data_IF_829110016360
#
_entry.id   IF_829110016360
#
_cell.length_a   1.000
_cell.length_b   1.000
_cell.length_c   1.000
_cell.angle_alpha   90.00
_cell.angle_beta   90.00
_cell.angle_gamma   90.00
#
_symmetry.space_group_name_H-M   'P 1'
#
loop_
_entity.id
_entity.type
_entity.pdbx_description
1 polymer ?
#
# COMPACT_ATOMS: atom_id res chain seq x y z
N UNK A 1 3.39 -15.02 5.58
CA UNK A 1 2.40 -14.78 5.02
C UNK A 1 2.04 -14.13 5.69
N UNK A 2 1.44 -14.43 6.85
CA UNK A 2 0.82 -13.64 8.18
C UNK A 2 1.33 -12.40 8.57
N UNK A 3 2.71 -12.43 8.60
CA UNK A 3 3.52 -11.11 8.75
C UNK A 3 3.77 -10.02 7.82
N UNK A 4 3.74 -10.85 6.91
CA UNK A 4 4.09 -10.17 6.15
C UNK A 4 2.82 -9.27 5.35
N UNK A 5 2.14 -10.05 5.13
CA UNK A 5 0.23 -9.42 5.06
C UNK A 5 0.28 -8.26 6.32
N UNK A 6 0.67 -8.22 7.30
CA UNK A 6 0.25 -7.52 8.41
C UNK A 6 1.60 -5.91 8.45
N UNK A 7 2.65 -6.56 7.95
CA UNK A 7 3.21 -5.34 7.71
C UNK A 7 3.18 -4.38 6.57
N UNK A 8 2.67 -4.83 5.14
CA UNK A 8 2.39 -4.41 3.98
C UNK A 8 1.27 -3.64 4.75
N UNK A 9 0.05 -3.79 5.55
CA UNK A 9 -0.98 -3.20 6.14
C UNK A 9 -0.18 -2.12 6.78
N UNK A 10 0.64 -2.23 7.43
CA UNK A 10 0.85 -1.08 8.69
C UNK A 10 1.80 -0.23 7.54
N UNK A 11 2.77 -0.57 7.18
CA UNK A 11 3.82 0.60 6.03
C UNK A 11 2.82 1.23 5.41
N UNK A 12 1.35 0.66 4.80
CA UNK A 12 0.81 1.47 3.65
C UNK A 12 0.05 2.59 4.83
N UNK A 13 -0.16 2.57 5.60
CA UNK A 13 -0.69 3.93 6.75
C UNK A 13 -0.02 5.17 6.41
N UNK A 14 1.18 5.01 6.34
CA UNK A 14 2.25 6.12 6.31
C UNK A 14 1.85 6.45 5.12
N UNK A 15 0.13 7.49 4.70
CA UNK A 15 0.23 7.62 2.70
C UNK A 15 0.40 9.12 3.21
N UNK A 16 0.66 10.07 2.20
CA UNK A 16 0.57 11.43 2.07
C UNK A 16 -0.24 11.92 0.79
N UNK A 17 -1.11 12.40 0.74
CA UNK A 17 -2.06 12.76 0.04
C UNK A 17 -1.12 13.42 -1.44
N UNK A 18 -1.47 13.64 -2.63
CA UNK A 18 -0.86 13.92 -4.22
C UNK A 18 -1.83 14.64 -4.66
N UNK A 19 -2.60 15.79 -4.52
CA UNK A 19 -3.17 16.67 -5.24
C UNK A 19 -2.97 16.27 -7.42
N UNK A 20 -4.33 15.76 -7.78
CA UNK A 20 -4.58 15.61 -9.05
C UNK A 20 -4.47 13.81 -9.27
N UNK A 21 -3.84 13.27 -8.23
CA UNK A 21 -3.29 11.78 -7.71
C UNK A 21 -4.24 11.18 -6.48
N UNK A 22 -3.85 10.08 -6.16
CA UNK A 22 -4.17 9.64 -4.79
C UNK A 22 -3.29 10.07 -4.09
N UNK A 23 -2.72 8.81 -3.67
CA UNK A 23 -1.94 8.51 -2.28
C UNK A 23 -0.21 8.32 -2.79
N UNK A 24 0.85 8.45 -1.94
CA UNK A 24 2.46 8.01 -2.30
C UNK A 24 2.48 7.48 -0.83
N UNK A 25 3.14 6.27 -1.12
CA UNK A 25 3.43 6.04 0.47
C UNK A 25 4.78 4.56 -0.33
N UNK A 26 5.25 4.12 0.94
CA UNK A 26 5.60 2.89 0.91
C UNK A 26 4.43 1.01 0.33
N UNK A 27 4.66 0.64 0.25
CA UNK A 27 4.04 -0.23 -0.16
C UNK A 27 4.41 -1.62 0.44
N UNK A 28 6.11 -2.12 0.26
CA UNK A 28 6.66 -2.99 0.22
C UNK A 28 6.33 -4.76 -0.35
N UNK A 29 5.51 -4.54 -1.22
CA UNK A 29 5.40 -5.31 -2.28
C UNK A 29 6.56 -6.10 -2.77
N UNK A 30 7.40 -5.42 -3.33
CA UNK A 30 8.87 -5.80 -3.70
C UNK A 30 9.48 -6.39 -2.46
N UNK A 31 9.25 -6.44 -1.07
CA UNK A 31 9.82 -6.82 0.25
C UNK A 31 9.08 -8.42 0.31
N UNK A 32 8.27 -8.62 0.09
CA UNK A 32 7.49 -9.86 0.34
C UNK A 32 7.59 -10.74 -0.69
N UNK A 33 7.68 -9.93 -1.85
CA UNK A 33 7.96 -11.02 -3.22
C UNK A 33 9.40 -11.77 -3.14
N UNK A 34 9.94 -10.79 -3.16
CA UNK A 34 11.73 -11.18 -2.47
C UNK A 34 11.55 -12.47 -1.43
N UNK A 35 11.13 -12.35 -0.54
CA UNK A 35 11.36 -13.03 0.67
C UNK A 35 10.37 -14.41 0.77
N UNK A 36 9.20 -14.46 -0.19
CA UNK A 36 8.14 -15.39 -0.72
C UNK A 36 8.03 -15.50 -1.77
N UNK A 37 8.17 -14.88 -2.71
CA UNK A 37 7.88 -15.10 -4.26
C UNK A 37 6.59 -14.21 -4.67
N UNK A 38 6.11 -14.00 -5.92
CA UNK A 38 5.61 -12.76 -5.93
C UNK A 38 3.85 -13.41 -5.41
N UNK A 39 3.88 -14.76 -5.96
CA UNK A 39 1.94 -14.95 -5.73
C UNK A 39 1.75 -15.05 -4.43
N UNK A 40 2.96 -15.45 -3.21
CA UNK A 40 2.53 -15.31 -1.99
C UNK A 40 2.34 -14.07 -1.32
N UNK A 41 3.01 -12.87 -1.92
CA UNK A 41 2.53 -11.20 -2.02
C UNK A 41 1.66 -10.87 -2.55
N UNK A 42 1.11 -11.76 -3.90
CA UNK A 42 -0.14 -11.38 -4.34
C UNK A 42 -1.49 -11.51 -3.21
N UNK A 43 -1.64 -12.81 -2.75
CA UNK A 43 -2.42 -13.23 -1.51
C UNK A 43 -2.05 -12.22 -0.24
N UNK A 44 -0.94 -11.56 -0.07
CA UNK A 44 -0.80 -10.83 1.03
C UNK A 44 -1.12 -9.51 1.32
N UNK A 45 -0.79 -8.96 0.18
CA UNK A 45 -0.91 -7.49 -0.30
C UNK A 45 -2.94 -7.68 -0.53
N UNK A 46 -3.47 -8.61 -1.28
CA UNK A 46 -4.67 -8.23 -1.82
C UNK A 46 -5.71 -8.52 -0.26
N UNK A 47 -4.95 -9.47 0.69
CA UNK A 47 -6.01 -9.45 2.09
C UNK A 47 -5.62 -8.25 2.65
N UNK A 48 -4.34 -7.78 3.17
CA UNK A 48 -4.45 -6.39 3.42
C UNK A 48 -5.24 -4.92 2.83
N UNK A 49 -5.19 -5.13 1.26
CA UNK A 49 -6.47 -3.74 0.74
C UNK A 49 -7.21 -4.45 1.14
N UNK A 50 -7.67 -5.63 0.95
CA UNK A 50 -9.52 -6.07 1.21
C UNK A 50 -9.32 -5.70 2.86
N UNK A 51 -8.75 -6.18 3.79
CA UNK A 51 -9.12 -5.30 5.59
C UNK A 51 -8.66 -3.44 5.83
N UNK A 52 -8.09 -2.59 4.89
CA UNK A 52 -7.90 -1.50 4.44
C UNK A 52 -9.40 -0.91 4.11
N UNK A 53 -9.99 -1.65 3.12
CA UNK A 53 -11.04 -0.66 2.39
C UNK A 53 -12.38 -1.54 2.77
N UNK A 54 -12.89 -2.35 3.69
CA UNK A 54 -13.49 -3.12 4.30
C UNK A 54 -13.89 -2.28 5.85
N UNK A 55 -12.96 -1.98 6.38
CA UNK A 55 -12.63 -2.02 7.81
C UNK A 55 -12.38 -0.20 7.85
N UNK A 56 -11.24 0.01 7.30
CA UNK A 56 -10.88 1.39 7.30
C UNK A 56 -11.37 2.50 6.55
N UNK A 57 -11.90 1.93 5.83
CA UNK A 57 -12.17 2.93 4.17
C UNK A 57 -11.15 3.20 3.10
N UNK A 58 -9.90 2.98 3.80
CA UNK A 58 -9.10 3.33 2.92
C UNK A 58 -8.63 2.62 1.62
N UNK A 59 -8.85 3.51 0.43
CA UNK A 59 -9.39 2.75 -0.83
C UNK A 59 -11.13 2.07 -0.49
N UNK A 60 -11.40 2.53 -1.94
CA UNK A 60 -13.32 2.72 -2.21
C UNK A 60 -13.19 0.81 -2.65
N UNK A 61 -14.81 0.31 -2.12
CA UNK A 61 -14.59 -0.81 -2.24
C UNK A 61 -15.33 -1.25 -4.11
N UNK A 62 -15.43 -0.89 -4.68
CA UNK A 62 -15.27 -0.33 -6.19
C UNK A 62 -13.77 -0.99 -6.77
N UNK A 63 -12.99 0.20 -6.39
CA UNK A 63 -11.31 0.62 -6.41
C UNK A 63 -10.82 -0.58 -6.04
N UNK A 64 -11.07 -1.43 -4.70
CA UNK A 64 -10.42 -2.34 -4.97
C UNK A 64 -9.65 -3.95 -5.37
N UNK A 65 -10.70 -4.09 -6.34
CA UNK A 65 -9.58 -4.20 -8.08
C UNK A 65 -8.78 -4.04 -8.18
N UNK A 66 -8.66 -2.92 -8.41
CA UNK A 66 -7.59 -2.04 -9.43
C UNK A 66 -6.56 -1.63 -8.30
N UNK A 67 -7.02 -1.12 -7.01
CA UNK A 67 -5.71 -1.13 -5.63
C UNK A 67 -4.73 -2.67 -5.86
N UNK A 68 -5.76 -3.38 -5.78
CA UNK A 68 -5.07 -4.77 -5.74
C UNK A 68 -3.86 -5.25 -7.14
N UNK A 69 -4.74 -5.22 -8.54
CA UNK A 69 -3.83 -5.17 -9.79
C UNK A 69 -2.81 -4.19 -9.84
N UNK A 70 -2.50 -2.88 -8.86
CA UNK A 70 -1.47 -2.32 -8.93
C UNK A 70 -0.52 -2.60 -7.76
N UNK A 71 -1.30 -2.58 -6.78
CA UNK A 71 -0.22 -3.27 -5.55
C UNK A 71 0.62 -4.31 -5.26
N UNK A 72 -1.04 -4.72 -5.53
CA UNK A 72 -0.42 -6.73 -5.13
C UNK A 72 -0.53 -7.55 -6.37
N UNK A 73 -0.52 -7.07 -7.37
CA UNK A 73 -0.16 -7.98 -8.73
C UNK A 73 1.59 -7.10 -9.26
N UNK A 74 0.94 -5.50 -10.02
CA UNK A 74 2.47 -5.21 -10.76
C UNK A 74 3.32 -5.32 -10.11
N UNK A 75 3.13 -4.91 -8.75
CA UNK A 75 4.45 -3.87 -7.86
C UNK A 75 5.47 -5.20 -7.57
N UNK A 76 4.61 -6.34 -6.86
CA UNK A 76 5.27 -7.43 -6.46
C UNK A 76 6.11 -8.35 -7.67
N UNK A 77 5.45 -8.81 -9.03
CA UNK A 77 5.76 -9.19 -10.25
C UNK A 77 7.09 -8.24 -10.67
N UNK A 78 7.04 -6.88 -10.94
CA UNK A 78 7.70 -6.01 -11.40
C UNK A 78 8.93 -6.12 -10.45
N UNK A 79 9.20 -5.87 -9.49
CA UNK A 79 9.81 -6.21 -8.09
C UNK A 79 10.56 -7.24 -7.99
N UNK A 80 10.20 -8.32 -8.25
CA UNK A 80 10.53 -9.68 -8.36
C UNK A 80 11.53 -10.08 -9.67
N UNK A 81 10.87 -9.74 -10.72
CA UNK A 81 11.97 -9.61 -12.39
C UNK A 81 12.83 -9.36 -12.07
N UNK A 82 12.66 -7.85 -11.35
CA UNK A 82 13.35 -6.75 -11.74
C UNK A 82 14.86 -7.19 -10.48
N UNK A 83 14.67 -7.66 -9.68
CA UNK A 83 15.44 -8.62 -9.20
C UNK A 83 16.53 -9.69 -9.67
N UNK A 84 15.11 -10.72 -9.80
CA UNK A 84 15.79 -11.61 -10.38
C UNK A 84 17.07 -11.52 -12.02
N UNK A 85 16.23 -10.52 -12.26
CA UNK A 85 17.25 -10.60 -13.85
C UNK A 85 18.49 -9.98 -13.64
N UNK A 86 18.39 -8.64 -12.58
CA UNK A 86 19.73 -7.84 -11.70
C UNK A 86 20.66 -9.33 -11.21
N UNK A 87 19.92 -9.95 -11.10
CA UNK A 87 21.00 -11.03 -10.13
C UNK A 87 21.73 -12.08 -10.85
N UNK A 88 21.16 -12.21 -12.45
CA UNK A 88 22.08 -12.88 -13.00
C UNK A 88 23.79 -13.16 -12.75
N UNK A 89 24.09 -14.67 -13.02
CA UNK A 89 26.01 -14.28 -13.09
C UNK A 89 26.34 -14.21 -11.77
N UNK A 90 26.02 -14.71 -10.92
CA UNK A 90 27.08 -14.76 -9.10
C UNK A 90 27.22 -13.30 -8.61
N UNK A 91 25.98 -12.89 -8.37
CA UNK A 91 26.66 -11.15 -8.09
C UNK A 91 26.67 -11.07 -6.72
N UNK A 92 28.06 -10.58 -6.79
CA UNK A 92 28.72 -9.87 -5.28
C UNK A 92 27.48 -9.19 -4.12
N UNK A 93 28.21 -8.86 -3.02
CA UNK A 93 26.65 -8.36 -2.09
C UNK A 93 26.94 -6.69 -2.65
N UNK A 94 27.35 -6.15 -3.00
CA UNK A 94 27.28 -4.84 -3.09
C UNK A 94 26.21 -4.51 -4.27
N UNK A 95 26.38 -5.58 -5.14
CA UNK A 95 25.84 -6.04 -6.12
C UNK A 95 23.84 -6.30 -6.05
N UNK A 96 24.27 -7.31 -4.96
CA UNK A 96 23.01 -7.68 -4.40
C UNK A 96 22.24 -6.78 -4.23
N UNK A 97 22.75 -5.81 -3.14
CA UNK A 97 22.20 -4.81 -2.18
C UNK A 97 21.64 -3.87 -2.89
N UNK A 98 22.32 -3.26 -3.95
CA UNK A 98 21.89 -2.23 -5.04
C UNK A 98 21.01 -2.90 -5.80
N UNK A 99 20.21 -4.34 -6.02
CA UNK A 99 19.69 -4.53 -7.65
C UNK A 99 18.06 -5.10 -5.97
N UNK A 100 18.73 -4.88 -4.82
CA UNK A 100 17.04 -5.19 -4.62
C UNK A 100 16.81 -3.32 -4.20
N UNK A 101 17.78 -2.74 -4.34
CA UNK A 101 17.16 -1.21 -3.86
C UNK A 101 16.19 -0.30 -5.62
N UNK A 102 17.42 -0.95 -6.76
CA UNK A 102 16.63 -1.10 -8.00
C UNK A 102 14.75 -1.46 -8.37
N UNK A 103 15.22 -2.67 -7.70
CA UNK A 103 13.56 -3.57 -7.85
C UNK A 103 12.74 -2.70 -7.23
N UNK A 104 12.95 -2.78 -5.76
CA UNK A 104 11.55 -1.46 -5.49
C UNK A 104 11.28 -0.31 -5.70
N UNK A 105 12.37 0.24 -6.38
CA UNK A 105 12.32 1.62 -7.03
C UNK A 105 11.54 1.74 -8.45
N UNK A 106 11.97 0.80 -8.93
CA UNK A 106 11.05 0.57 -10.55
C UNK A 106 9.70 -0.10 -10.07
N UNK A 107 9.69 -0.89 -9.20
CA UNK A 107 8.31 -1.55 -8.79
C UNK A 107 7.15 -0.35 -8.92
N UNK A 108 7.73 0.87 -7.41
CA UNK A 108 6.81 1.59 -7.00
C UNK A 108 6.00 2.18 -8.29
N UNK A 109 7.55 2.62 -8.81
CA UNK A 109 7.56 3.79 -10.30
C UNK A 109 6.03 3.22 -10.91
N UNK A 110 6.46 1.91 -11.42
CA UNK A 110 5.18 1.43 -12.61
C UNK A 110 3.90 0.82 -11.95
N UNK A 111 3.89 1.23 -10.51
CA UNK A 111 3.28 0.59 -10.09
C UNK A 111 1.72 2.18 -10.01
N UNK A 112 2.82 3.19 -10.07
CA UNK A 112 2.22 4.84 -9.46
C UNK A 112 1.56 5.20 -11.12
N UNK A 113 2.62 4.61 -12.10
CA UNK A 113 2.25 5.00 -13.05
C UNK A 113 1.02 4.38 -13.71
N UNK A 114 0.38 2.68 -13.64
CA UNK A 114 -0.42 1.73 -13.80
C UNK A 114 -1.48 2.79 -13.41
N UNK A 115 -1.94 2.90 -11.59
CA UNK A 115 -2.97 4.11 -11.13
C UNK A 115 -3.30 5.28 -11.98
N UNK A 116 -2.21 5.86 -12.23
CA UNK A 116 -2.33 7.45 -13.02
C UNK A 116 -2.83 7.18 -13.78
N UNK A 117 -2.63 6.08 -14.81
CA UNK A 117 -3.57 5.99 -16.32
C UNK A 117 -4.60 5.48 -15.71
N UNK A 118 -5.00 4.48 -14.85
CA UNK A 118 -6.38 4.15 -14.75
C UNK A 118 -7.44 5.32 -14.02
N UNK A 119 -6.89 6.38 -13.40
CA UNK A 119 -7.58 7.44 -13.03
C UNK A 119 -7.07 8.35 -14.28
N UNK A 120 -6.46 8.99 -14.92
CA UNK A 120 -6.48 9.96 -16.03
C UNK A 120 -7.41 9.37 -17.18
N UNK A 121 -7.42 8.05 -17.72
CA UNK A 121 -8.91 7.77 -18.78
C UNK A 121 -10.28 7.76 -18.34
N UNK A 122 -10.49 7.78 -17.07
CA UNK A 122 -11.34 8.08 -16.45
C UNK A 122 -12.63 9.06 -17.05
N UNK A 123 -12.20 10.17 -17.36
CA UNK A 123 -12.77 11.65 -17.97
C UNK A 123 -12.88 11.22 -19.53
N UNK A 124 -12.20 10.26 -20.36
CA UNK A 124 -12.24 10.13 -21.67
C UNK A 124 -13.12 8.73 -21.89
N UNK A 125 -13.30 8.09 -20.91
CA UNK A 125 -14.19 7.04 -21.04
C UNK A 125 -15.59 6.37 -20.41
N UNK A 126 -15.54 7.68 -19.15
CA UNK A 126 -16.78 7.85 -18.42
C UNK A 126 -17.14 9.09 -18.25
N UNK A 127 -17.78 10.00 -19.44
CA UNK A 127 -18.16 11.25 -19.19
C UNK A 127 -19.65 11.40 -19.67
N UNK A 128 -20.84 12.32 -18.84
CA UNK A 128 -22.02 12.86 -19.00
C UNK A 128 -22.09 13.41 -20.46
N UNK A 129 -22.84 13.36 -21.07
CA UNK A 129 -23.62 14.04 -22.63
C UNK A 129 -23.06 15.49 -22.68
N UNK A 130 -22.95 16.54 -21.49
CA UNK A 130 -22.72 17.73 -21.19
C UNK A 130 -20.70 17.77 -21.48
N UNK A 131 -20.39 16.59 -21.17
CA UNK A 131 -18.71 16.58 -21.52
C UNK A 131 -18.01 16.47 -19.81
N UNK A 132 -19.10 16.37 -18.94
CA UNK A 132 -18.31 16.43 -16.95
C UNK A 132 -18.01 14.74 -16.96
N UNK A 133 -16.77 14.40 -16.49
CA UNK A 133 -16.12 13.38 -16.12
C UNK A 133 -17.38 12.53 -14.88
N UNK A 134 -17.45 11.42 -14.89
CA UNK A 134 -18.65 10.24 -14.34
C UNK A 134 -17.59 9.91 -12.95
N UNK A 135 -16.53 9.75 -12.88
CA UNK A 135 -15.40 9.30 -11.37
C UNK A 135 -14.48 10.13 -11.67
N UNK A 136 -13.33 9.75 -11.99
CA UNK A 136 -11.91 10.65 -12.07
C UNK A 136 -12.03 11.88 -12.66
N UNK A 137 -11.55 13.04 -12.42
CA UNK A 137 -11.93 14.30 -12.97
C UNK A 137 -11.03 14.14 -13.90
N UNK A 138 -9.63 14.69 -13.47
CA UNK A 138 -8.64 15.02 -14.09
C UNK A 138 -7.97 13.61 -15.32
N UNK A 139 -7.62 14.27 -16.06
CA UNK A 139 -7.23 14.02 -17.33
C UNK A 139 -5.97 13.63 -16.97
N UNK A 140 -5.42 12.11 -18.43
CA UNK A 140 -3.92 11.70 -18.05
C UNK A 140 -2.83 13.06 -17.87
N UNK A 141 -3.10 14.32 -18.51
CA UNK A 141 -2.27 15.08 -18.47
C UNK A 141 -2.11 15.71 -17.29
N UNK A 142 -2.62 15.21 -15.68
CA UNK A 142 -2.57 16.01 -14.29
C UNK A 142 -2.63 14.33 -13.87
N UNK A 143 -2.94 13.24 -13.74
CA UNK A 143 -2.66 12.36 -12.98
C UNK A 143 -1.31 11.83 -12.99
N UNK A 144 -0.52 11.24 -14.34
CA UNK A 144 0.72 11.17 -14.69
C UNK A 144 1.82 12.05 -14.27
N UNK A 145 1.84 13.22 -14.31
CA UNK A 145 2.75 13.92 -13.92
C UNK A 145 2.69 14.12 -12.03
N UNK A 146 1.71 14.32 -11.52
CA UNK A 146 1.20 14.23 -9.80
C UNK A 146 1.37 12.60 -9.59
N UNK A 147 1.45 11.38 -10.30
CA UNK A 147 1.66 10.41 -9.45
C UNK A 147 3.67 10.13 -9.92
N UNK A 148 3.14 10.25 -10.72
CA UNK A 148 5.14 9.82 -11.69
C UNK A 148 5.89 10.44 -10.55
N UNK A 149 5.63 11.99 -11.12
CA UNK A 149 7.05 12.77 -10.38
C UNK A 149 7.15 12.77 -9.03
N UNK A 150 6.27 12.54 -7.91
CA UNK A 150 5.90 12.39 -6.83
C UNK A 150 6.73 11.09 -6.28
N UNK A 151 6.30 9.80 -6.64
CA UNK A 151 6.94 8.73 -6.74
C UNK A 151 8.35 8.52 -7.21
N UNK A 152 8.89 8.75 -8.48
CA UNK A 152 9.96 8.95 -8.84
C UNK A 152 10.87 9.69 -7.80
N UNK A 153 10.56 10.87 -7.56
CA UNK A 153 11.36 11.75 -6.10
C UNK A 153 11.26 11.43 -4.76
N UNK A 154 10.13 10.96 -4.36
CA UNK A 154 10.29 10.50 -3.09
C UNK A 154 9.86 9.48 -2.43
N UNK A 155 8.64 8.99 -2.95
CA UNK A 155 8.03 7.45 -2.64
C UNK A 155 9.30 6.27 -3.13
N UNK A 156 9.67 6.27 -4.48
CA UNK A 156 10.48 5.16 -5.42
C UNK A 156 11.81 5.56 -4.39
N UNK A 157 12.58 6.47 -3.68
CA UNK A 157 13.95 6.40 -2.56
C UNK A 157 13.54 5.71 -1.42
N UNK A 158 12.24 6.18 -1.38
CA UNK A 158 11.74 5.20 0.09
C UNK A 158 11.57 4.28 0.26
N UNK A 159 10.81 3.71 -1.05
CA UNK A 159 10.45 2.10 -1.44
C UNK A 159 12.35 1.56 -1.28
N UNK A 160 13.12 2.05 -1.88
CA UNK A 160 13.95 1.87 -2.49
C UNK A 160 15.32 0.99 -1.93
N UNK A 161 14.62 2.12 -0.47
CA UNK A 161 15.92 2.20 0.97
C UNK A 161 14.86 0.90 1.99
N UNK A 162 13.56 1.36 2.08
CA UNK A 162 12.67 0.34 2.89
C UNK A 162 13.07 -1.57 2.73
N UNK A 163 13.25 -1.18 0.81
CA UNK A 163 13.19 -2.90 0.77
C UNK A 163 14.26 -3.53 0.78
N UNK A 164 15.38 -2.88 0.47
CA UNK A 164 16.42 -2.87 0.21
C UNK A 164 17.54 -3.26 2.18
N UNK A 165 17.23 -2.35 3.27
CA UNK A 165 17.16 -2.82 4.70
C UNK A 165 16.19 -4.14 4.70
N UNK A 166 14.88 -4.06 4.59
CA UNK A 166 14.47 -5.15 5.18
C UNK A 166 14.75 -6.43 4.83
N UNK A 167 14.78 -6.35 3.17
CA UNK A 167 15.48 -7.73 2.83
C UNK A 167 16.70 -8.21 2.83
N UNK A 168 17.78 -7.17 2.94
CA UNK A 168 19.33 -6.95 3.35
C UNK A 168 18.74 -7.67 4.80
N UNK A 169 18.18 -7.71 6.04
CA UNK A 169 17.89 -8.37 6.83
C UNK A 169 17.38 -9.50 7.19
N UNK A 170 16.52 -9.45 6.01
CA UNK A 170 15.80 -10.74 6.45
C UNK A 170 16.76 -12.18 5.74
N UNK A 171 17.45 -11.85 4.87
CA UNK A 171 18.50 -12.46 4.13
C UNK A 171 19.71 -12.88 4.96
N UNK A 172 19.97 -11.59 5.37
CA UNK A 172 21.38 -12.00 6.83
C UNK A 172 21.35 -13.10 7.74
N UNK A 173 19.84 -12.60 8.21
CA UNK A 173 19.40 -13.54 9.59
C UNK A 173 19.14 -15.23 8.84
N UNK A 174 18.57 -15.20 7.53
CA UNK A 174 18.39 -16.20 7.51
C UNK A 174 19.48 -16.97 7.11
N UNK A 175 20.72 -16.56 6.63
CA UNK A 175 22.20 -17.38 6.82
C UNK A 175 22.50 -17.48 8.01
N UNK A 176 22.35 -16.51 8.44
CA UNK A 176 22.34 -16.74 10.32
C UNK A 176 22.23 -18.05 10.69
N UNK A 177 21.23 -18.26 10.80
CA UNK A 177 20.31 -19.17 11.18
C UNK A 177 21.48 -21.25 10.88
N UNK A 178 21.27 -21.12 9.63
CA UNK A 178 21.80 -22.10 9.04
C UNK A 178 23.24 -22.38 9.52
N UNK A 179 24.17 -21.72 10.32
CA UNK A 179 25.25 -21.61 11.16
C UNK A 179 24.82 -20.92 12.71
N UNK A 180 24.16 -20.74 13.19
CA UNK A 180 23.52 -20.54 14.27
C UNK A 180 21.82 -20.45 14.71
N UNK A 181 21.77 -21.82 15.01
CA UNK A 181 19.94 -22.40 15.35
C UNK A 181 19.15 -21.64 16.19
N UNK A 182 20.22 -20.85 16.99
CA UNK A 182 19.49 -20.68 18.16
C UNK A 182 18.59 -18.78 18.13
N UNK A 183 18.92 -18.56 16.80
CA UNK A 183 18.61 -17.39 16.56
C UNK A 183 17.40 -17.32 15.64
N UNK A 184 16.39 -16.74 16.50
CA UNK A 184 14.74 -16.93 16.10
C UNK A 184 14.61 -15.15 15.59
N UNK A 185 14.50 -14.90 14.10
CA UNK A 185 14.63 -13.96 13.29
C UNK A 185 12.91 -13.23 13.11
N UNK A 186 12.03 -14.22 13.42
CA UNK A 186 10.41 -13.93 13.58
C UNK A 186 10.77 -13.46 14.57
N UNK A 187 11.01 -13.44 15.98
CA UNK A 187 10.96 -12.30 16.89
C UNK A 187 11.60 -11.07 16.45
N UNK A 188 12.12 -10.60 15.99
CA UNK A 188 12.81 -9.52 15.59
C UNK A 188 12.47 -8.88 14.45
N UNK A 189 11.48 -9.57 13.53
CA UNK A 189 10.31 -8.95 12.53
C UNK A 189 9.26 -8.44 13.51
N UNK A 190 8.94 -9.26 14.46
CA UNK A 190 7.84 -9.07 15.41
C UNK A 190 7.33 -7.81 15.75
N UNK A 191 9.12 -7.79 16.63
CA UNK A 191 9.06 -6.41 17.44
C UNK A 191 9.40 -5.18 16.19
N UNK A 192 9.77 -5.11 14.61
CA UNK A 192 9.93 -4.19 13.98
C UNK A 192 8.56 -4.01 13.59
N UNK A 193 7.25 -4.60 13.25
CA UNK A 193 6.10 -4.61 13.41
C UNK A 193 5.95 -3.64 14.10
N UNK A 194 5.75 -3.98 15.42
CA UNK A 194 5.16 -3.30 17.06
C UNK A 194 5.55 -1.91 16.93
N UNK A 195 6.93 -1.97 16.56
CA UNK A 195 8.02 -0.53 16.16
C UNK A 195 6.74 0.04 15.31
N UNK A 196 6.82 -0.24 14.00
CA UNK A 196 5.73 0.64 12.98
C UNK A 196 4.70 0.94 13.52
N UNK A 197 3.93 0.23 14.55
CA UNK A 197 2.66 0.13 14.44
C UNK A 197 2.44 1.14 15.46
N UNK A 198 3.37 1.07 16.10
CA UNK A 198 3.42 2.34 17.67
C UNK A 198 4.13 3.92 16.34
N UNK A 199 4.41 3.96 15.51
CA UNK A 199 4.64 5.05 14.85
C UNK A 199 3.81 5.34 13.74
N UNK A 200 2.75 4.81 13.40
CA UNK A 200 1.06 5.08 12.60
C UNK A 200 1.02 6.30 12.94
N UNK A 201 0.88 6.97 14.08
CA UNK A 201 0.44 8.53 13.93
C UNK A 201 1.39 9.66 13.20
N UNK A 202 2.74 8.81 12.60
CA UNK A 202 3.69 9.93 12.05
C UNK A 202 2.45 10.18 10.52
N UNK A 203 1.62 8.96 9.99
CA UNK A 203 0.40 9.66 9.04
C UNK A 203 0.24 10.64 9.21
N UNK A 204 -0.52 10.79 10.38
CA UNK A 204 -1.22 11.93 10.72
C UNK A 204 -0.99 12.88 10.35
N UNK A 205 0.42 13.31 9.96
CA UNK A 205 1.08 14.65 10.20
C UNK A 205 0.75 14.88 8.33
N UNK A 206 0.69 14.16 7.38
CA UNK A 206 -0.34 14.34 6.04
C UNK A 206 -1.78 15.04 6.43
N UNK A 207 -1.60 16.10 5.89
CA UNK A 207 -2.93 16.27 5.68
C UNK A 207 -3.65 16.32 3.97
N UNK A 208 -4.65 16.42 3.94
CA UNK A 208 -5.65 15.99 2.76
C UNK A 208 -6.24 14.56 2.66
N UNK A 209 -6.77 13.80 1.65
CA UNK A 209 -7.12 12.30 1.52
C UNK A 209 -7.28 12.27 -0.09
N UNK A 210 -7.12 10.60 0.23
CA UNK A 210 -6.91 10.03 -1.34
C UNK A 210 -8.23 10.30 -2.06
N UNK A 211 -7.39 10.76 -3.73
CA UNK A 211 -8.85 10.25 -4.60
C UNK A 211 -9.42 9.03 -4.38
N UNK A 212 -11.03 9.31 -4.32
CA UNK A 212 -11.73 7.65 -3.89
C UNK A 212 -12.11 7.47 -2.99
N UNK A 213 -11.50 8.79 -1.84
CA UNK A 213 -12.20 9.05 -0.42
C UNK A 213 -12.37 9.85 -0.26
N UNK A 214 -12.82 11.15 -0.86
CA UNK A 214 -13.37 12.46 -0.73
C UNK A 214 -14.56 12.37 -0.59
N UNK A 215 -14.83 13.50 0.07
CA UNK A 215 -16.77 13.25 0.53
C UNK A 215 -17.23 14.67 -0.37
N UNK A 216 -18.42 14.00 -0.56
CA UNK A 216 -19.45 15.00 -1.17
C UNK A 216 -18.78 16.77 -1.23
N UNK A 217 -18.61 17.05 -0.02
CA UNK A 217 -18.22 18.73 0.46
C UNK A 217 -16.53 18.79 -0.42
N UNK A 218 -15.80 18.01 -0.38
CA UNK A 218 -14.55 18.35 -0.81
C UNK A 218 -14.41 18.52 -2.32
N UNK A 219 -15.37 17.24 -2.93
CA UNK A 219 -15.54 17.45 -4.41
C UNK A 219 -16.02 18.61 -4.33
N UNK A 220 -17.03 19.50 -4.16
CA UNK A 220 -17.66 20.62 -4.13
C UNK A 220 -16.78 21.75 -4.31
N UNK A 221 -16.07 21.71 -3.05
CA UNK A 221 -14.45 22.35 -3.04
C UNK A 221 -13.53 22.38 -4.09
N UNK A 222 -13.20 21.39 -4.66
CA UNK A 222 -12.36 21.37 -5.34
C UNK A 222 -12.82 21.39 -6.93
N UNK A 223 -14.10 21.23 -7.20
CA UNK A 223 -14.20 20.93 -8.74
C UNK A 223 -16.03 21.79 -8.96
N UNK A 224 -16.44 22.37 -7.67
CA UNK A 224 -17.42 23.11 -7.91
C UNK A 224 -18.86 22.23 -8.01
N UNK A 225 -18.79 20.97 -8.65
CA UNK A 225 -19.59 20.04 -8.00
C UNK A 225 -19.18 18.29 -7.69
N UNK A 226 -20.12 17.43 -7.58
CA UNK A 226 -19.78 15.99 -7.46
C UNK A 226 -20.03 15.30 -8.96
N UNK A 227 -19.06 14.55 -9.44
CA UNK A 227 -19.15 14.04 -10.54
C UNK A 227 -19.99 12.57 -10.05
N UNK A 228 -21.20 12.44 -11.45
CA UNK A 228 -22.57 12.14 -11.39
C UNK A 228 -22.42 10.60 -10.64
N UNK A 229 -21.62 9.80 -11.29
CA UNK A 229 -21.09 8.45 -11.15
C UNK A 229 -20.86 8.17 -9.36
N UNK A 230 -19.63 9.02 -9.21
CA UNK A 230 -19.39 9.11 -7.18
C UNK A 230 -20.77 9.01 -6.86
N UNK A 231 -21.42 10.04 -7.08
CA UNK A 231 -22.54 10.20 -5.88
C UNK A 231 -23.27 8.77 -6.21
N UNK A 232 -23.57 8.22 -7.20
CA UNK A 232 -24.30 6.95 -7.26
C UNK A 232 -23.48 5.70 -6.60
N UNK A 233 -22.34 6.15 -6.10
CA UNK A 233 -21.85 5.23 -5.19
C UNK A 233 -21.35 5.17 -4.01
N UNK A 234 -21.56 6.42 -3.66
CA UNK A 234 -22.17 7.26 -2.03
C UNK A 234 -22.90 6.22 -1.84
N UNK A 235 -22.11 5.97 0.08
CA UNK A 235 -22.88 4.88 0.57
C UNK A 235 -23.01 3.26 0.40
N UNK A 236 -22.70 3.07 -0.75
CA UNK A 236 -22.34 1.50 -1.15
C UNK A 236 -21.55 1.06 0.40
N UNK A 237 -21.16 1.51 0.80
CA UNK A 237 -20.29 0.34 2.13
C UNK A 237 -20.25 1.42 2.77
N UNK A 238 -20.52 1.33 4.43
CA UNK A 238 -19.39 1.84 5.23
C UNK A 238 -18.72 1.60 6.27
N UNK A 239 -17.70 1.85 6.39
CA UNK A 239 -16.51 1.08 7.11
C UNK A 239 -16.71 1.45 8.45
N UNK A 240 -16.01 0.27 9.59
CA UNK A 240 -16.18 0.77 11.70
C UNK A 240 -15.46 1.73 11.55
N UNK A 241 -14.07 1.75 10.78
CA UNK A 241 -13.06 2.98 11.34
C UNK A 241 -12.58 3.77 10.37
N UNK A 242 -13.70 4.56 9.89
CA UNK A 242 -13.27 5.26 8.54
C UNK A 242 -11.88 6.11 8.96
N UNK A 243 -10.86 5.89 7.87
CA UNK A 243 -9.32 6.81 8.03
C UNK A 243 -8.72 6.38 8.92
N UNK A 244 -8.62 5.15 9.55
CA UNK A 244 -8.04 4.69 10.97
C UNK A 244 -8.86 4.86 12.09
N UNK A 245 -9.64 6.09 12.13
CA UNK A 245 -10.07 6.65 13.39
C UNK A 245 -11.26 6.42 14.50
N UNK A 246 -11.08 6.42 15.03
CA UNK A 246 -12.39 5.80 16.03
C UNK A 246 -13.06 7.08 16.47
N UNK A 247 -14.34 6.89 16.70
CA UNK A 247 -15.64 7.49 16.68
C UNK A 247 -15.15 8.21 18.01
N UNK A 248 -15.37 9.37 18.27
CA UNK A 248 -15.62 10.25 19.48
C UNK A 248 -13.57 10.82 19.98
N UNK A 249 -12.79 9.97 19.07
CA UNK A 249 -11.20 10.26 19.32
C UNK A 249 -10.77 12.00 18.36
N UNK A 250 -11.66 12.62 18.54
CA UNK A 250 -11.42 14.64 17.81
C UNK A 250 -10.20 14.78 18.14
N UNK A 251 -9.54 14.90 19.45
CA UNK A 251 -8.25 15.42 19.70
C UNK A 251 -7.25 14.50 19.10
N UNK A 252 -5.87 15.44 18.40
CA UNK A 252 -4.81 15.11 18.03
C UNK A 252 -4.68 14.06 18.97
N UNK A 253 -4.11 14.32 19.92
CA UNK A 253 -3.72 12.49 20.75
C UNK A 253 -4.78 11.54 20.95
N UNK A 254 -5.78 11.85 20.89
CA UNK A 254 -6.76 10.61 20.66
C UNK A 254 -6.94 10.24 19.54
N UNK A 255 -6.28 11.10 18.59
CA UNK A 255 -6.48 10.22 16.86
C UNK A 255 -5.09 9.40 16.75
N UNK A 256 -4.38 9.96 17.22
CA UNK A 256 -2.73 9.15 17.34
C UNK A 256 -2.86 7.74 18.09
N UNK A 257 -3.53 7.93 19.50
CA UNK A 257 -3.91 6.17 19.89
C UNK A 257 -4.98 5.92 18.67
N UNK A 258 -6.16 6.34 18.70
CA UNK A 258 -6.91 5.42 17.50
C UNK A 258 -6.11 5.43 15.99
N UNK A 259 -5.06 5.75 15.93
CA UNK A 259 -4.20 5.35 14.50
C UNK A 259 -3.45 3.95 14.93
N UNK A 260 -2.97 4.29 16.30
CA UNK A 260 -2.17 2.55 17.05
C UNK A 260 -3.30 1.79 17.02
N UNK A 261 -4.23 1.95 17.40
CA UNK A 261 -5.40 0.51 18.36
C UNK A 261 -5.44 0.13 16.78
N UNK A 262 -6.19 1.34 15.53
CA UNK A 262 -6.69 0.69 14.09
C UNK A 262 -5.45 0.11 13.63
N UNK A 263 -4.05 0.05 13.67
CA UNK A 263 -2.84 -0.71 13.06
C UNK A 263 -2.81 -1.86 14.02
N UNK A 264 -2.86 -2.00 15.01
CA UNK A 264 -3.07 -3.38 16.22
C UNK A 264 -4.30 -4.27 15.49
N UNK A 265 -5.34 -3.50 15.44
CA UNK A 265 -6.36 -4.60 15.28
C UNK A 265 -6.46 -5.18 13.81
N UNK A 266 -6.08 -4.39 13.10
CA UNK A 266 -6.33 -4.70 11.19
C UNK A 266 -5.09 -5.78 11.20
N UNK A 267 -3.85 -5.80 11.69
CA UNK A 267 -2.72 -6.18 11.97
C UNK A 267 -3.29 -7.88 12.69
N UNK A 268 -4.05 -7.88 14.03
CA UNK A 268 -4.18 -8.75 14.28
C UNK A 268 -5.61 -9.98 13.47
N UNK A 269 -6.36 -9.11 12.89
CA UNK A 269 -7.14 -9.56 11.74
C UNK A 269 -6.63 -10.14 11.25
N UNK A 270 -5.61 -9.71 10.45
CA UNK A 270 -4.80 -10.38 9.21
C UNK A 270 -4.26 -11.83 9.48
N UNK A 271 -3.56 -11.33 10.88
CA UNK A 271 -2.80 -12.95 11.58
C UNK A 271 -3.54 -13.85 11.82
N UNK A 272 -5.40 -13.26 12.41
CA UNK A 272 -6.14 -14.26 12.62
C UNK A 272 -6.29 -15.40 11.04
N UNK A 273 -6.65 -14.27 10.66
CA UNK A 273 -7.64 -15.21 8.90
C UNK A 273 -6.77 -16.03 8.08
N UNK A 274 -5.06 -15.13 8.71
CA UNK A 274 -4.04 -16.25 7.56
C UNK A 274 -4.04 -17.61 8.86
N UNK A 275 -4.16 -17.53 9.95
CA UNK A 275 -4.12 -18.75 10.82
C UNK A 275 -5.01 -19.46 10.24
N UNK A 276 -6.14 -19.25 10.71
CA UNK A 276 -7.39 -19.73 10.43
C UNK A 276 -7.40 -20.47 9.09
N UNK A 277 -7.24 -19.91 7.97
CA UNK A 277 -7.00 -20.26 6.78
C UNK A 277 -6.23 -21.30 6.60
N UNK A 278 -4.97 -21.19 7.04
CA UNK A 278 -4.04 -22.12 7.68
C UNK A 278 -4.25 -23.72 8.00
N UNK A 279 -5.09 -23.59 8.99
CA UNK A 279 -5.52 -24.73 9.75
C UNK A 279 -6.62 -26.02 8.82
N UNK A 280 -7.53 -24.93 8.08
CA UNK A 280 -8.31 -25.64 7.53
C UNK A 280 -7.69 -26.27 6.27
N UNK A 281 -6.73 -25.40 5.26
CA UNK A 281 -5.71 -25.93 4.15
C UNK A 281 -5.03 -27.22 4.59
N UNK A 282 -4.67 -27.26 5.96
CA UNK A 282 -3.83 -28.68 6.13
C UNK A 282 -4.38 -30.03 6.68
N UNK A 283 -6.30 -29.69 6.59
CA UNK A 283 -6.65 -30.55 6.23
C UNK A 283 -6.69 -31.34 4.99
#
# INVERSE_FOLDING_TARGET
LALSAAFTFVIMMFNIPIPGGSTGHMVGGTVVACVLGPWAAVISLSLALTIQTLLFGDGGITTLGANCFNMAFIMPFVGYYVYHVGMAGSPGQKRRLGGIAIAGYIAINMTALAAAIELGIQPIIASSPDGRPLYAPYPLSVTIPAMAVSHFLFFGPIEAIGTAMVVSYVFKTNEAMLYKPVYNPLKSLWIGLIILIILTPLGLLAKGTAWGEWASEELIALLGYVPEGLKGLEGLWTSLMPDYNIPGFNSHAKSAVGYIISAALGSSIIVLIIYLAGKIWKR
#
